data_IF_998399446169
#
_entry.id   IF_998399446169
#
_cell.length_a   1.000
_cell.length_b   1.000
_cell.length_c   1.000
_cell.angle_alpha   90.00
_cell.angle_beta   90.00
_cell.angle_gamma   90.00
#
_symmetry.space_group_name_H-M   'P 1'
#
loop_
_entity.id
_entity.type
_entity.pdbx_description
1 polymer ?
#
# COMPACT_ATOMS: atom_id res chain seq x y z
N UNK A 1 5.07 13.97 4.62
CA UNK A 1 4.74 13.01 6.14
C UNK A 1 4.35 11.54 6.29
N UNK A 2 4.11 11.18 7.45
CA UNK A 2 3.60 9.94 7.61
C UNK A 2 3.38 9.48 8.89
N UNK A 3 2.79 8.47 9.07
CA UNK A 3 2.39 8.01 10.76
C UNK A 3 2.56 6.47 10.67
N UNK A 4 2.91 5.53 11.24
CA UNK A 4 2.84 4.35 11.44
C UNK A 4 2.73 3.53 12.76
N UNK A 5 1.72 3.18 13.11
CA UNK A 5 1.86 1.97 14.45
C UNK A 5 3.61 1.34 14.98
N UNK A 6 3.78 1.10 13.57
CA UNK A 6 5.24 0.60 13.07
C UNK A 6 6.21 1.46 13.79
N UNK A 7 7.50 1.03 14.80
CA UNK A 7 8.46 1.83 14.69
C UNK A 7 9.48 1.82 13.44
N UNK A 8 9.48 2.99 13.24
CA UNK A 8 10.68 3.15 12.19
C UNK A 8 12.08 2.48 12.91
N UNK A 9 12.77 0.79 12.40
CA UNK A 9 13.54 0.46 12.35
C UNK A 9 14.51 0.74 11.97
N UNK A 10 14.53 1.07 10.58
CA UNK A 10 16.32 1.32 9.92
C UNK A 10 15.38 2.28 8.40
N UNK A 11 16.48 3.03 8.34
CA UNK A 11 16.12 4.60 7.56
C UNK A 11 16.21 3.58 6.13
N UNK A 12 15.71 4.00 5.22
CA UNK A 12 15.21 3.70 3.49
C UNK A 12 16.74 4.01 2.59
N UNK A 13 17.38 2.44 2.28
CA UNK A 13 18.51 2.04 1.77
C UNK A 13 18.59 3.04 0.87
N UNK A 14 19.70 3.59 0.41
CA UNK A 14 20.21 4.23 -1.23
C UNK A 14 21.03 2.89 -2.21
N UNK A 15 20.75 3.21 -3.16
CA UNK A 15 21.40 2.61 -4.24
C UNK A 15 21.41 2.81 -5.04
N UNK A 16 23.25 3.33 -5.14
CA UNK A 16 23.55 4.20 -6.18
C UNK A 16 23.84 3.89 -7.85
N UNK A 17 23.73 2.43 -7.79
CA UNK A 17 23.74 1.70 -8.62
C UNK A 17 22.60 1.13 -9.61
N UNK A 18 21.48 1.51 -9.16
CA UNK A 18 19.91 1.45 -9.59
C UNK A 18 19.95 2.76 -10.43
N UNK A 19 19.53 2.99 -11.42
CA UNK A 19 18.97 3.79 -12.28
C UNK A 19 17.72 4.50 -11.71
N UNK A 20 17.54 5.78 -11.30
CA UNK A 20 16.42 6.75 -10.94
C UNK A 20 15.81 6.56 -9.27
N UNK A 21 16.95 5.56 -8.76
CA UNK A 21 16.69 5.33 -6.87
C UNK A 21 16.61 6.78 -6.65
N UNK A 22 15.40 6.84 -5.22
CA UNK A 22 15.03 7.74 -4.85
C UNK A 22 14.85 8.98 -5.44
N UNK A 23 14.20 8.87 -6.83
CA UNK A 23 13.68 10.10 -7.56
C UNK A 23 12.35 9.36 -7.53
N UNK A 24 11.60 10.56 -7.81
CA UNK A 24 10.01 10.46 -8.02
C UNK A 24 9.95 9.21 -9.21
N UNK A 25 8.82 8.78 -8.97
CA UNK A 25 8.36 7.55 -10.15
C UNK A 25 8.17 8.48 -11.66
N UNK A 26 9.17 8.88 -12.83
CA UNK A 26 8.30 9.68 -13.48
C UNK A 26 8.38 8.85 -14.90
N UNK A 27 6.90 8.61 -14.80
CA UNK A 27 6.12 7.76 -15.76
C UNK A 27 6.48 8.27 -17.73
N UNK A 28 7.60 8.32 -17.75
CA UNK A 28 8.13 8.91 -19.15
C UNK A 28 8.49 7.42 -19.80
N UNK A 29 7.72 6.79 -20.90
CA UNK A 29 8.82 5.71 -21.44
C UNK A 29 8.66 4.40 -20.87
N UNK A 30 8.25 2.93 -21.37
CA UNK A 30 8.46 2.96 -22.41
C UNK A 30 7.46 1.82 -23.30
N UNK A 31 7.12 1.33 -23.90
CA UNK A 31 6.17 -0.13 -24.07
C UNK A 31 6.09 -1.70 -23.42
N UNK A 32 5.17 -1.94 -22.35
CA UNK A 32 5.29 -3.32 -21.59
C UNK A 32 4.71 -2.79 -20.36
N UNK A 33 5.01 -1.56 -19.50
CA UNK A 33 4.52 -1.49 -18.16
C UNK A 33 3.32 -0.48 -18.20
N UNK A 34 2.42 -1.11 -16.85
CA UNK A 34 0.99 -1.20 -16.22
C UNK A 34 0.94 0.64 -16.29
N UNK A 35 -0.37 1.17 -16.73
CA UNK A 35 -0.26 2.39 -16.84
C UNK A 35 -1.57 2.75 -16.08
N UNK A 36 -1.04 2.69 -14.69
CA UNK A 36 -2.39 3.08 -13.66
C UNK A 36 -2.06 5.03 -13.51
N UNK A 37 -3.01 5.70 -13.22
CA UNK A 37 -3.03 6.94 -12.43
C UNK A 37 -2.09 8.06 -12.39
N UNK A 38 -0.74 7.81 -13.45
CA UNK A 38 -0.01 8.99 -13.85
C UNK A 38 -1.00 10.21 -13.77
N UNK A 39 -1.99 10.42 -15.03
CA UNK A 39 -2.92 11.76 -15.54
C UNK A 39 -3.78 12.32 -14.84
N UNK A 40 -4.16 11.26 -13.86
CA UNK A 40 -5.22 11.87 -12.87
C UNK A 40 -4.87 12.52 -11.53
N UNK A 41 -3.75 12.50 -11.08
CA UNK A 41 -2.91 12.76 -10.02
C UNK A 41 -2.19 14.46 -9.90
N UNK A 42 -1.10 14.19 -11.80
CA UNK A 42 -0.15 15.43 -11.47
C UNK A 42 -0.86 16.44 -12.39
N UNK A 43 -1.73 16.36 -13.16
CA UNK A 43 -2.68 17.41 -13.53
C UNK A 43 -2.92 18.33 -12.72
N UNK A 44 -3.31 18.09 -11.71
CA UNK A 44 -4.53 19.31 -10.91
C UNK A 44 -3.79 19.98 -9.70
N UNK A 45 -2.22 19.69 -9.53
CA UNK A 45 -1.33 20.08 -8.50
C UNK A 45 -2.19 19.64 -7.01
N UNK A 46 -2.66 18.84 -6.77
CA UNK A 46 -2.85 18.51 -5.31
C UNK A 46 -2.26 17.47 -4.84
N UNK A 47 -1.45 17.23 -3.81
CA UNK A 47 -1.23 16.01 -3.14
C UNK A 47 -1.44 14.73 -3.32
N UNK A 48 -0.91 13.80 -3.97
CA UNK A 48 -1.08 12.41 -4.36
C UNK A 48 -2.02 11.90 -3.51
N UNK A 49 -2.53 12.30 -2.75
CA UNK A 49 -3.44 11.53 -1.60
C UNK A 49 -2.69 10.88 -0.16
N UNK A 50 -3.46 10.38 0.58
CA UNK A 50 -2.85 9.32 1.83
C UNK A 50 -2.96 7.50 0.39
N UNK A 51 -1.92 6.91 1.14
CA UNK A 51 -1.66 5.39 1.33
C UNK A 51 -1.34 4.80 2.08
N UNK A 52 -2.23 4.12 2.89
CA UNK A 52 -2.51 3.15 4.02
C UNK A 52 -2.55 2.09 3.84
N UNK A 53 -1.77 1.41 4.86
CA UNK A 53 -1.39 -0.14 4.81
C UNK A 53 -2.20 -1.00 5.84
N UNK A 54 -2.76 -1.66 4.79
CA UNK A 54 -3.58 -2.41 6.17
C UNK A 54 -2.99 -4.16 6.06
N UNK A 55 -3.93 -4.61 6.99
CA UNK A 55 -4.08 -6.25 6.96
C UNK A 55 -5.41 -6.58 6.63
N UNK A 56 -5.17 -7.65 6.85
CA UNK A 56 -6.76 -8.68 6.18
C UNK A 56 -7.61 -8.53 6.96
N UNK A 57 -7.59 -7.82 8.28
CA UNK A 57 -8.63 -7.91 9.55
C UNK A 57 -8.96 -6.33 9.16
N UNK A 58 -8.82 -5.51 8.34
CA UNK A 58 -8.91 -4.03 8.22
C UNK A 58 -8.43 -3.25 9.01
N UNK A 59 -7.52 -3.42 10.31
CA UNK A 59 -6.75 -2.53 11.08
C UNK A 59 -5.36 -1.99 9.63
N UNK A 60 -5.22 -0.93 9.80
CA UNK A 60 -4.38 0.18 9.71
C UNK A 60 -3.10 0.28 9.98
N UNK A 61 -1.57 -0.06 9.08
CA UNK A 61 -0.37 -0.22 10.34
C UNK A 61 -0.19 1.36 10.09
N UNK A 62 -0.69 1.95 9.26
CA UNK A 62 -0.28 3.06 9.23
C UNK A 62 -0.10 3.72 7.76
N UNK A 63 0.26 5.20 7.50
CA UNK A 63 0.06 5.81 6.36
C UNK A 63 0.86 7.08 6.09
N UNK A 64 1.32 6.97 4.05
CA UNK A 64 2.38 7.82 3.62
C UNK A 64 1.69 9.22 2.95
N UNK A 65 1.64 9.96 3.34
CA UNK A 65 1.13 11.30 2.39
C UNK A 65 1.98 11.58 1.16
N UNK A 66 1.23 10.99 0.11
CA UNK A 66 1.84 11.14 -1.22
C UNK A 66 1.97 12.46 -1.85
N UNK A 67 3.45 13.04 -1.78
CA UNK A 67 3.79 14.77 -2.26
C UNK A 67 3.12 15.21 -3.79
N UNK A 68 3.19 13.89 -4.80
CA UNK A 68 2.84 13.88 -6.44
C UNK A 68 2.05 13.31 -6.91
N UNK A 69 2.46 11.93 -7.07
CA UNK A 69 2.13 10.98 -7.26
C UNK A 69 1.74 9.61 -6.95
N UNK A 70 1.66 8.57 -6.49
CA UNK A 70 1.39 7.12 -6.24
C UNK A 70 2.72 6.56 -7.07
N UNK A 71 3.22 6.02 -5.95
CA UNK A 71 4.66 4.88 -6.58
C UNK A 71 5.40 4.18 -5.92
N UNK A 72 5.99 3.20 -6.77
CA UNK A 72 6.25 2.26 -5.95
C UNK A 72 7.28 1.99 -5.09
N UNK A 73 7.83 3.30 -4.61
CA UNK A 73 8.69 3.97 -3.92
C UNK A 73 7.85 4.30 -2.16
N UNK A 74 6.78 4.23 -2.73
CA UNK A 74 6.16 5.04 -1.23
C UNK A 74 6.23 3.50 -0.49
N UNK A 75 5.70 2.45 -1.34
CA UNK A 75 4.96 1.14 -0.79
C UNK A 75 6.54 0.58 -0.23
N UNK A 76 7.44 0.43 -0.76
CA UNK A 76 8.64 0.00 -0.78
C UNK A 76 9.64 0.59 0.78
N UNK A 77 9.21 1.83 1.00
CA UNK A 77 9.99 2.72 1.43
C UNK A 77 8.96 2.57 2.90
N UNK A 78 7.82 2.27 3.28
CA UNK A 78 6.74 1.75 4.05
C UNK A 78 7.84 0.17 4.46
N UNK A 79 7.32 -0.59 3.40
CA UNK A 79 7.87 -2.07 4.27
C UNK A 79 9.28 -2.22 4.77
N UNK A 80 9.99 -1.62 4.06
CA UNK A 80 11.65 -1.83 4.14
C UNK A 80 12.08 -1.36 5.60
N UNK A 81 11.47 -0.12 5.82
CA UNK A 81 11.58 0.86 7.43
C UNK A 81 10.37 0.85 8.28
N UNK A 82 9.67 -0.20 8.52
CA UNK A 82 8.91 -0.37 9.34
C UNK A 82 8.71 -1.81 9.64
N UNK A 83 8.66 -2.71 8.67
CA UNK A 83 8.67 -4.19 8.79
C UNK A 83 10.26 -4.78 9.43
N UNK A 84 10.08 -5.68 10.69
CA UNK A 84 11.39 -6.41 10.76
C UNK A 84 11.61 -7.75 9.67
N UNK A 85 10.60 -8.28 9.37
CA UNK A 85 10.93 -9.11 8.46
C UNK A 85 9.68 -8.94 7.28
N UNK A 86 9.98 -8.99 5.91
CA UNK A 86 9.29 -8.85 4.83
C UNK A 86 7.55 -9.34 4.90
N UNK A 87 6.47 -8.98 4.89
CA UNK A 87 4.92 -9.67 4.90
C UNK A 87 5.78 -10.42 3.95
N UNK A 88 4.79 -11.69 3.67
CA UNK A 88 5.14 -13.07 3.35
C UNK A 88 4.05 -12.53 2.18
N UNK A 89 2.93 -11.87 2.36
CA UNK A 89 2.61 -11.43 0.91
C UNK A 89 2.14 -9.76 0.79
N UNK A 90 2.17 -9.31 -0.02
CA UNK A 90 1.56 -7.94 -0.99
C UNK A 90 0.35 -8.00 -1.41
N UNK A 91 -0.69 -7.50 -1.10
CA UNK A 91 -1.63 -6.82 -1.94
C UNK A 91 -1.71 -5.38 -3.17
N UNK A 92 -1.72 -5.22 -3.68
CA UNK A 92 -1.23 -4.21 -4.53
C UNK A 92 -2.11 -3.76 -5.78
N UNK A 93 -2.71 -3.04 -5.90
CA UNK A 93 -3.05 -2.65 -7.34
C UNK A 93 -2.06 -2.27 -8.29
N UNK A 94 -0.80 -1.80 -8.13
CA UNK A 94 0.11 -1.54 -8.48
C UNK A 94 1.76 -2.81 -8.27
N UNK A 95 1.36 -4.09 -7.88
CA UNK A 95 1.80 -4.76 -7.69
C UNK A 95 2.85 -5.75 -8.38
N UNK A 96 2.28 -5.23 -9.90
CA UNK A 96 3.10 -6.21 -10.63
C UNK A 96 4.48 -5.64 -11.10
N UNK A 97 4.40 -4.16 -10.88
CA UNK A 97 5.45 -3.01 -10.84
C UNK A 97 6.06 -3.00 -9.37
N UNK A 98 5.50 -3.36 -8.68
CA UNK A 98 6.30 -3.23 -7.25
C UNK A 98 7.13 -4.23 -6.90
N UNK A 99 6.80 -5.59 -7.16
CA UNK A 99 7.47 -7.02 -6.86
C UNK A 99 8.73 -6.55 -7.34
N UNK A 100 9.16 -6.39 -9.12
CA UNK A 100 10.02 -6.16 -9.93
C UNK A 100 11.25 -5.04 -9.01
N UNK A 101 10.50 -4.08 -8.82
CA UNK A 101 11.08 -2.77 -8.07
C UNK A 101 11.65 -3.10 -6.21
N UNK A 102 10.95 -4.00 -5.91
CA UNK A 102 11.59 -4.72 -4.42
C UNK A 102 12.45 -5.60 -4.50
N UNK A 103 12.39 -6.62 -5.39
CA UNK A 103 13.48 -7.62 -5.62
C UNK A 103 14.49 -7.12 -6.01
N UNK A 104 14.68 -6.04 -6.77
CA UNK A 104 15.68 -5.58 -7.34
C UNK A 104 16.84 -5.38 -6.53
N UNK A 105 16.29 -4.45 -5.30
CA UNK A 105 16.87 -2.96 -4.48
C UNK A 105 17.13 -4.13 -3.34
N UNK A 106 16.39 -5.09 -2.77
CA UNK A 106 16.00 -5.70 -1.38
C UNK A 106 16.07 -7.07 -1.49
N UNK A 107 17.06 -7.78 -2.54
CA UNK A 107 16.33 -9.53 -3.10
C UNK A 107 16.05 -10.63 -1.47
N UNK A 108 17.13 -10.27 -0.89
CA UNK A 108 16.91 -11.09 0.54
C UNK A 108 15.95 -10.96 1.36
N UNK A 109 15.38 -9.53 1.75
CA UNK A 109 14.38 -9.34 2.63
C UNK A 109 12.83 -9.80 1.75
N UNK A 110 12.84 -9.37 0.68
CA UNK A 110 11.62 -9.92 -0.47
C UNK A 110 11.94 -11.30 -0.81
N UNK A 111 13.02 -11.73 -0.54
CA UNK A 111 12.88 -13.62 -1.05
C UNK A 111 11.36 -14.42 -0.80
N UNK A 112 10.99 -14.34 0.15
CA UNK A 112 9.73 -15.09 0.01
C UNK A 112 8.50 -14.18 0.02
N UNK A 113 8.41 -13.05 -0.19
CA UNK A 113 7.49 -12.06 -0.41
C UNK A 113 6.45 -12.13 -1.51
N UNK A 114 5.33 -12.37 -1.43
CA UNK A 114 4.74 -12.41 -3.32
C UNK A 114 3.80 -11.20 -3.49
N UNK A 115 4.24 -11.00 -4.44
CA UNK A 115 3.16 -9.67 -4.66
C UNK A 115 2.19 -9.85 -5.34
N UNK A 116 1.22 -9.19 -5.42
CA UNK A 116 -0.25 -9.82 -6.37
C UNK A 116 -1.40 -8.75 -6.25
N UNK A 117 -1.43 -8.62 -7.82
CA UNK A 117 -2.33 -7.30 -8.06
C UNK A 117 -3.97 -7.74 -7.21
N UNK A 118 -4.44 -6.62 -6.83
CA UNK A 118 -6.22 -6.73 -6.31
C UNK A 118 -7.10 -7.48 -7.35
N UNK A 119 -8.01 -8.18 -6.78
CA UNK A 119 -8.80 -8.82 -7.86
C UNK A 119 -9.58 -7.59 -8.93
N UNK A 120 -9.78 -6.61 -7.51
CA UNK A 120 -10.37 -5.58 -8.44
C UNK A 120 -10.03 -4.75 -9.41
N UNK A 121 -8.92 -4.95 -9.37
CA UNK A 121 -7.68 -4.08 -10.29
C UNK A 121 -7.78 -5.08 -11.44
N UNK A 122 -7.99 -6.08 -11.28
CA UNK A 122 -7.14 -7.00 -12.24
C UNK A 122 -7.53 -6.65 -14.05
N UNK A 123 -8.96 -5.99 -13.96
CA UNK A 123 -8.95 -6.01 -15.60
C UNK A 123 -8.26 -4.89 -16.07
N UNK A 124 -8.07 -3.69 -15.30
CA UNK A 124 -6.96 -2.53 -15.59
C UNK A 124 -5.44 -3.50 -16.49
N UNK A 125 -5.32 -4.22 -15.68
CA UNK A 125 -3.68 -4.54 -16.31
C UNK A 125 -3.55 -5.93 -17.68
N UNK A 126 -3.85 -5.06 -18.27
CA UNK A 126 -3.91 -6.04 -19.91
C UNK A 126 -2.45 -6.62 -19.88
N UNK A 127 -1.65 -5.78 -20.05
CA UNK A 127 0.13 -6.17 -20.40
C UNK A 127 0.65 -6.70 -19.13
N UNK A 128 0.18 -7.56 -18.21
CA UNK A 128 0.39 -7.48 -16.82
C UNK A 128 0.80 -9.67 -16.78
N UNK A 129 2.00 -10.11 -16.66
CA UNK A 129 1.59 -11.91 -16.48
C UNK A 129 0.63 -11.87 -15.47
N UNK A 130 -0.43 -13.11 -15.96
CA UNK A 130 -1.10 -13.89 -15.48
C UNK A 130 -0.35 -14.33 -13.95
N UNK A 131 0.74 -14.70 -13.53
CA UNK A 131 1.60 -14.61 -12.37
C UNK A 131 1.66 -13.29 -11.44
N UNK A 132 0.96 -12.51 -11.82
CA UNK A 132 1.01 -10.78 -10.93
C UNK A 132 -0.52 -10.99 -10.18
N UNK A 133 -1.54 -11.86 -10.91
CA UNK A 133 -2.95 -11.55 -10.15
C UNK A 133 -2.90 -12.48 -9.15
N UNK A 134 -3.98 -12.01 -7.62
CA UNK A 134 -4.47 -13.11 -7.12
C UNK A 134 -5.04 -13.94 -7.55
N UNK A 135 -6.01 -13.61 -8.55
CA UNK A 135 -7.31 -14.53 -8.95
C UNK A 135 -6.66 -15.90 -9.36
N UNK A 136 -5.18 -15.94 -10.26
CA UNK A 136 -4.53 -16.61 -10.89
C UNK A 136 -3.99 -17.57 -9.71
N UNK A 137 -3.62 -17.26 -8.85
CA UNK A 137 -2.83 -18.09 -7.41
C UNK A 137 -3.99 -18.65 -6.98
N UNK A 138 -4.98 -17.90 -6.46
CA UNK A 138 -6.33 -18.37 -5.97
C UNK A 138 -6.84 -20.11 -6.70
N UNK A 139 -6.66 -20.00 -7.70
CA UNK A 139 -6.92 -21.05 -8.44
C UNK A 139 -6.52 -22.32 -8.53
N UNK A 140 -5.19 -21.80 -7.93
CA UNK A 140 -4.00 -23.18 -7.68
C UNK A 140 -4.18 -23.06 -6.16
N UNK A 141 -4.08 -22.45 -5.28
CA UNK A 141 -4.20 -22.49 -3.81
C UNK A 141 -5.51 -21.76 -3.51
N UNK A 142 -6.47 -22.83 -3.12
CA UNK A 142 -7.65 -22.18 -2.02
C UNK A 142 -7.37 -21.39 -1.11
N UNK A 143 -6.39 -21.44 -0.45
CA UNK A 143 -6.10 -20.62 1.15
C UNK A 143 -6.09 -19.16 0.58
N UNK A 144 -5.73 -18.86 -0.90
CA UNK A 144 -5.34 -17.63 -1.06
C UNK A 144 -6.86 -17.20 -1.32
N UNK A 145 -7.39 -17.70 -2.04
CA UNK A 145 -9.36 -17.43 -1.93
C UNK A 145 -9.78 -16.34 -0.62
N UNK A 146 -9.39 -17.05 0.57
CA UNK A 146 -9.69 -16.61 2.08
C UNK A 146 -8.55 -14.88 2.37
N UNK A 147 -8.17 -14.60 1.14
CA UNK A 147 -7.35 -13.35 1.50
C UNK A 147 -8.33 -12.27 1.77
N UNK A 148 -8.85 -11.50 2.29
CA UNK A 148 -9.61 -10.23 1.98
C UNK A 148 -9.25 -9.40 1.57
N UNK A 149 -9.28 -9.03 0.25
CA UNK A 149 -8.32 -7.95 -0.73
C UNK A 149 -9.00 -6.61 -0.44
N UNK A 150 -10.51 -6.60 -0.26
CA UNK A 150 -10.72 -5.36 -0.16
C UNK A 150 -10.88 -5.11 1.15
N UNK A 151 -9.89 -5.46 2.04
CA UNK A 151 -10.06 -4.55 3.38
C UNK A 151 -9.36 -3.11 3.02
N UNK A 152 -8.45 -3.29 1.90
CA UNK A 152 -7.74 -2.02 1.78
C UNK A 152 -8.65 -1.11 1.13
N UNK A 153 -10.01 -1.60 0.30
CA UNK A 153 -10.61 -0.68 -0.28
C UNK A 153 -12.09 0.37 0.62
N UNK A 154 -12.08 -1.08 1.67
CA UNK A 154 -13.04 -0.44 2.54
C UNK A 154 -12.57 0.52 3.70
N UNK A 155 -11.19 -0.08 4.10
CA UNK A 155 -10.09 1.23 4.42
C UNK A 155 -9.89 2.60 4.22
N UNK A 156 -9.93 2.43 3.26
CA UNK A 156 -9.85 3.77 2.33
C UNK A 156 -10.82 4.43 1.81
N UNK A 157 -12.11 3.96 1.91
CA UNK A 157 -13.41 4.41 2.04
C UNK A 157 -13.91 5.43 3.15
N UNK A 158 -13.34 4.31 4.34
CA UNK A 158 -12.98 4.83 5.29
C UNK A 158 -12.27 6.41 5.67
N UNK A 159 -11.07 6.09 5.15
CA UNK A 159 -10.15 7.54 5.09
C UNK A 159 -10.81 8.43 3.79
N UNK A 160 -11.92 7.93 2.93
CA UNK A 160 -12.53 9.31 2.07
C UNK A 160 -13.23 10.17 2.97
N UNK A 161 -13.80 9.37 3.97
CA UNK A 161 -14.96 10.20 4.62
C UNK A 161 -14.24 11.41 5.39
N UNK A 162 -12.98 11.30 5.77
CA UNK A 162 -12.49 12.29 6.17
C UNK A 162 -11.54 13.64 5.29
N UNK A 163 -11.40 13.28 4.21
CA UNK A 163 -10.63 13.88 3.01
C UNK A 163 -10.83 15.34 2.63
N UNK A 164 -12.34 15.73 2.94
CA UNK A 164 -12.64 17.26 3.10
C UNK A 164 -11.96 18.31 4.33
N UNK A 165 -12.43 17.58 5.60
CA UNK A 165 -11.50 18.16 6.72
C UNK A 165 -9.72 18.14 6.65
N UNK A 166 -9.55 17.09 5.76
CA UNK A 166 -8.12 16.81 5.66
C UNK A 166 -7.19 17.67 4.89
N UNK A 167 -8.70 18.22 3.59
CA UNK A 167 -8.00 19.27 3.09
C UNK A 167 -7.83 20.58 3.33
N UNK A 168 -7.96 21.13 4.18
CA UNK A 168 -8.01 22.49 4.92
C UNK A 168 -7.06 22.44 5.66
N UNK A 169 -6.80 21.66 6.32
CA UNK A 169 -4.84 21.40 7.28
C UNK A 169 -4.34 21.25 6.87
N UNK A 170 -3.10 22.06 7.59
CA UNK A 170 -1.51 21.87 7.56
C UNK A 170 -0.91 20.21 7.22
N UNK A 171 -0.07 19.76 6.78
CA UNK A 171 0.43 18.54 6.80
C UNK A 171 0.71 17.98 8.25
N UNK A 172 1.07 18.80 9.23
CA UNK A 172 1.42 18.33 10.37
C UNK A 172 0.02 18.27 10.96
N UNK A 173 -1.37 19.00 10.97
CA UNK A 173 -2.56 18.67 11.39
C UNK A 173 -3.03 17.92 10.85
N UNK A 174 -3.04 17.60 9.42
CA UNK A 174 -3.77 16.54 8.36
C UNK A 174 -3.26 15.08 9.40
N UNK A 175 -1.97 15.02 9.88
CA UNK A 175 -1.01 14.09 10.05
C UNK A 175 -2.08 13.30 11.51
N UNK A 176 -1.99 14.79 12.39
CA UNK A 176 -2.70 14.18 13.75
C UNK A 176 -4.07 13.77 13.48
N UNK A 177 -4.65 14.21 12.84
CA UNK A 177 -6.27 13.95 12.38
C UNK A 177 -6.36 12.31 12.24
N UNK A 178 -5.37 12.05 10.71
CA UNK A 178 -5.32 11.16 10.21
C UNK A 178 -4.83 9.76 11.15
N UNK A 179 -4.03 10.38 11.70
CA UNK A 179 -3.60 9.02 13.25
C UNK A 179 -4.66 8.70 14.25
N UNK A 180 -5.84 10.01 14.56
CA UNK A 180 -6.92 9.97 15.49
C UNK A 180 -7.59 9.25 15.02
N UNK A 181 -8.19 9.49 13.62
CA UNK A 181 -9.11 8.53 13.06
C UNK A 181 -9.11 7.47 12.93
N UNK A 182 -7.50 7.12 12.31
CA UNK A 182 -6.83 5.55 12.15
C UNK A 182 -7.20 4.68 13.53
N UNK A 183 -6.94 5.62 14.99
CA UNK A 183 -6.56 4.68 16.07
C UNK A 183 -8.14 4.50 16.34
N UNK A 184 -9.32 5.24 16.29
CA UNK A 184 -10.19 5.07 16.71
C UNK A 184 -11.03 3.57 15.74
N UNK A 185 -10.75 3.94 14.44
CA UNK A 185 -10.61 2.79 13.08
C UNK A 185 -10.55 1.96 13.76
N UNK A 186 -8.94 0.98 13.83
CA UNK A 186 -8.70 0.07 14.52
C UNK A 186 -8.88 -0.32 15.99
N UNK A 187 -9.26 0.30 16.51
CA UNK A 187 -10.13 0.28 17.94
C UNK A 187 -11.33 -0.33 17.57
N UNK A 188 -12.45 -0.33 17.23
CA UNK A 188 -13.16 -0.83 16.43
C UNK A 188 -13.32 -1.92 16.26
N UNK A 189 -12.41 -2.21 14.93
CA UNK A 189 -12.17 -3.45 14.50
C UNK A 189 -11.46 -3.96 14.95
N UNK A 190 -11.25 -3.99 15.76
CA UNK A 190 -10.29 -4.75 16.75
C UNK A 190 -11.55 -5.60 17.96
N UNK A 191 -12.28 -4.53 18.61
CA UNK A 191 -14.00 -5.11 19.06
C UNK A 191 -14.43 -5.90 18.37
N UNK A 192 -14.77 -5.80 17.51
CA UNK A 192 -15.75 -6.41 16.06
C UNK A 192 -14.89 -7.79 16.32
N UNK A 193 -13.70 -8.00 16.01
CA UNK A 193 -12.92 -9.10 15.83
C UNK A 193 -13.24 -10.30 16.90
N UNK A 194 -12.77 -9.39 18.58
CA UNK A 194 -13.14 -9.98 19.85
C UNK A 194 -14.70 -10.64 19.85
N UNK A 195 -15.68 -10.01 19.88
CA UNK A 195 -16.72 -10.37 20.12
C UNK A 195 -17.11 -11.45 18.70
N UNK A 196 -16.21 -11.39 17.56
CA UNK A 196 -17.00 -12.73 16.79
C UNK A 196 -15.45 -14.10 17.50
N UNK A 197 -14.63 -13.93 17.90
CA UNK A 197 -14.51 -15.07 18.19
C UNK A 197 -14.63 -15.37 19.66
N UNK A 198 -15.89 -14.59 20.20
CA UNK A 198 -16.42 -14.89 21.35
C UNK A 198 -15.52 -14.65 22.97
N UNK A 199 -14.72 -14.29 22.54
CA UNK A 199 -13.82 -13.89 23.69
C UNK A 199 -14.33 -12.40 24.23
N UNK A 200 -14.89 -12.04 25.30
CA UNK A 200 -15.39 -11.12 25.72
C UNK A 200 -14.44 -9.96 26.14
N UNK A 201 -14.25 -9.03 25.76
CA UNK A 201 -13.13 -7.83 26.57
C UNK A 201 -13.63 -7.50 27.84
#
# INVERSE_FOLDING_TARGET
GCCYGLPQIRYRPRYPRLPHDGKADVSKERTGSCQKYYDTYSQKRLTGGIMACWCTHSICYGFHCIPVGEGRNDVFSAIITRWPKAPARVVYDFACALGPYCWSREPEFFANTQFMVDGFHAPGHTKCSPAAFLKSYSAVNADLAHINSSAAECGNSGIARIRKSVSYMSQTRAILYCWAFISVWNRLQIRGLYKKAGQLL
#
